data_IF_485790206684
#
_entry.id   IF_485790206684
#
_cell.length_a   1.000
_cell.length_b   1.000
_cell.length_c   1.000
_cell.angle_alpha   90.00
_cell.angle_beta   90.00
_cell.angle_gamma   90.00
#
_symmetry.space_group_name_H-M   'P 1'
#
loop_
_entity.id
_entity.type
_entity.pdbx_description
1 polymer ?
#
# COMPACT_ATOMS: atom_id res chain seq x y z
N UNK A 1 13.34 -30.13 -6.30
CA UNK A 1 13.51 -28.83 -5.80
C UNK A 1 12.02 -28.69 -4.95
N UNK A 2 12.02 -28.46 -3.55
CA UNK A 2 10.72 -28.32 -2.85
C UNK A 2 9.95 -26.31 -2.85
N UNK A 3 8.94 -26.32 -3.69
CA UNK A 3 8.29 -25.54 -3.75
C UNK A 3 7.83 -24.91 -2.87
N UNK A 4 8.66 -24.17 -1.85
CA UNK A 4 8.81 -23.86 -1.04
C UNK A 4 7.82 -22.47 -0.65
N UNK A 5 6.65 -22.27 -0.84
CA UNK A 5 5.76 -21.26 -0.01
C UNK A 5 5.79 -20.58 0.72
N UNK A 6 6.20 -19.38 0.35
CA UNK A 6 6.16 -18.28 1.42
C UNK A 6 5.43 -17.07 1.55
N UNK A 7 5.19 -16.40 2.47
CA UNK A 7 4.49 -15.14 2.72
C UNK A 7 4.94 -13.89 1.24
N UNK A 8 6.12 -14.00 1.17
CA UNK A 8 6.61 -13.34 -0.33
C UNK A 8 6.19 -13.44 -1.14
N UNK A 9 5.40 -14.66 -2.15
CA UNK A 9 4.42 -14.89 -2.70
C UNK A 9 3.27 -14.15 -2.63
N UNK A 10 3.35 -13.41 -3.97
CA UNK A 10 1.92 -12.54 -4.18
C UNK A 10 0.66 -12.64 -3.95
N UNK A 11 0.65 -14.65 -4.34
CA UNK A 11 -0.66 -14.84 -3.93
C UNK A 11 -0.97 -15.56 -2.66
N UNK A 12 -0.14 -15.81 -1.99
CA UNK A 12 0.01 -16.05 -0.68
C UNK A 12 -0.12 -15.03 0.51
N UNK A 13 0.53 -14.02 -0.02
CA UNK A 13 0.32 -12.11 1.03
C UNK A 13 -1.23 -12.03 0.47
N UNK A 14 -1.47 -11.61 -0.66
CA UNK A 14 -2.65 -11.36 -1.18
C UNK A 14 -4.38 -12.15 -0.30
N UNK A 15 -3.78 -13.66 -0.32
CA UNK A 15 -4.81 -14.85 0.27
C UNK A 15 -4.57 -14.66 1.96
N UNK A 16 -3.58 -13.96 2.68
CA UNK A 16 -3.31 -14.07 3.71
C UNK A 16 -3.84 -12.24 4.35
N UNK A 17 -4.03 -11.25 3.33
CA UNK A 17 -4.81 -10.17 3.77
C UNK A 17 -6.11 -10.17 3.39
N UNK A 18 -6.24 -10.68 2.30
CA UNK A 18 -7.96 -10.76 2.31
C UNK A 18 -8.56 -11.50 3.90
N UNK A 19 -7.69 -11.89 4.54
CA UNK A 19 -8.27 -11.93 6.01
C UNK A 19 -8.38 -10.49 6.69
N UNK A 20 -9.14 -9.93 6.75
CA UNK A 20 -9.57 -8.01 7.56
C UNK A 20 -8.84 -7.74 8.56
N UNK A 21 -8.83 -9.50 9.37
CA UNK A 21 -7.95 -8.95 11.11
C UNK A 21 -6.63 -9.30 10.82
N UNK A 22 -6.64 -9.77 9.85
CA UNK A 22 -5.02 -10.16 9.83
C UNK A 22 -4.38 -8.99 9.57
N UNK A 23 -4.98 -8.06 8.27
CA UNK A 23 -4.91 -7.07 7.77
C UNK A 23 -4.98 -5.38 8.20
N UNK A 24 -5.99 -5.32 9.32
CA UNK A 24 -5.54 -4.57 10.50
C UNK A 24 -3.96 -4.94 11.62
N UNK A 25 -4.14 -5.63 12.08
CA UNK A 25 -3.37 -6.37 12.69
C UNK A 25 -1.93 -5.73 12.22
N UNK A 26 -1.78 -6.07 10.94
CA UNK A 26 -0.52 -5.88 10.11
C UNK A 26 -0.61 -4.26 10.24
N UNK A 27 -1.36 -3.40 9.46
CA UNK A 27 -1.47 -2.23 9.62
C UNK A 27 -0.82 -1.33 10.69
N UNK A 28 -1.53 -2.05 11.97
CA UNK A 28 -1.73 -1.80 13.20
C UNK A 28 0.06 -2.03 13.59
N UNK A 29 0.58 -2.75 13.66
CA UNK A 29 1.71 -3.04 13.73
C UNK A 29 2.82 -2.23 13.63
N UNK A 30 2.56 -1.93 11.93
CA UNK A 30 3.29 -1.22 10.64
C UNK A 30 3.76 0.51 11.56
N UNK A 31 2.36 0.51 12.34
CA UNK A 31 2.01 2.52 12.21
C UNK A 31 1.37 2.68 13.32
N UNK A 32 2.03 1.92 14.35
CA UNK A 32 1.51 1.89 16.01
C UNK A 32 1.00 3.42 16.81
N UNK A 33 1.38 4.45 15.85
CA UNK A 33 0.85 5.74 16.55
C UNK A 33 -0.60 5.94 15.54
N UNK A 34 -1.31 5.00 14.92
CA UNK A 34 -2.55 5.06 14.20
C UNK A 34 -3.79 4.44 15.38
N UNK A 35 -4.57 4.90 15.41
CA UNK A 35 -5.57 4.18 16.02
C UNK A 35 -6.47 3.21 15.47
N UNK A 36 -6.56 2.35 14.71
CA UNK A 36 -6.72 1.42 13.50
C UNK A 36 -7.58 0.82 14.80
N UNK A 37 -9.13 1.27 14.25
CA UNK A 37 -10.42 0.18 15.18
C UNK A 37 -11.19 -0.74 14.39
N UNK A 38 -11.19 -0.09 12.86
CA UNK A 38 -11.84 -1.05 11.92
C UNK A 38 -11.44 -0.76 10.14
N UNK A 39 -11.31 -1.70 9.75
CA UNK A 39 -10.88 -1.42 8.22
C UNK A 39 -11.94 -1.78 7.59
N UNK A 40 -12.13 -1.46 6.11
CA UNK A 40 -12.79 -2.15 4.83
C UNK A 40 -12.26 -3.32 4.59
N UNK A 41 -13.39 -4.03 3.67
CA UNK A 41 -12.72 -5.39 3.25
C UNK A 41 -11.69 -4.99 2.72
N UNK A 42 -10.67 -5.94 2.54
CA UNK A 42 -9.47 -5.71 1.76
C UNK A 42 -9.36 -5.61 0.25
N UNK A 43 -9.13 -5.00 -0.56
CA UNK A 43 -9.74 -5.50 -1.80
C UNK A 43 -7.75 -5.96 -2.20
N UNK A 44 -7.59 -6.84 -2.47
CA UNK A 44 -6.69 -7.48 -3.07
C UNK A 44 -6.10 -7.39 -4.96
N UNK A 45 -5.01 -7.29 -5.48
CA UNK A 45 -4.48 -6.98 -6.32
C UNK A 45 -5.97 -5.68 -7.40
N UNK A 46 -6.13 -4.67 -6.31
CA UNK A 46 -6.74 -3.84 -7.10
C UNK A 46 -6.46 -2.91 -8.21
N UNK A 47 -6.83 -2.89 -9.32
CA UNK A 47 -6.27 -2.60 -11.06
C UNK A 47 -6.93 -0.98 -11.01
N UNK A 48 -5.75 0.10 -10.93
CA UNK A 48 -6.27 1.19 -11.52
C UNK A 48 -5.71 1.94 -12.76
N UNK A 49 -6.72 2.17 -13.73
CA UNK A 49 -6.03 2.75 -14.75
C UNK A 49 -7.11 3.73 -15.19
N UNK A 50 -6.39 4.90 -15.09
CA UNK A 50 -6.81 6.73 -15.20
C UNK A 50 -7.44 6.85 -16.93
N UNK A 51 -6.68 6.49 -17.57
CA UNK A 51 -6.18 6.93 -19.25
C UNK A 51 -5.85 5.30 -20.20
N UNK A 52 -6.55 5.27 -21.26
CA UNK A 52 -5.48 3.85 -21.86
C UNK A 52 -3.94 4.26 -22.12
N UNK A 53 -3.92 5.94 -22.30
CA UNK A 53 -2.32 6.46 -22.39
C UNK A 53 -1.40 5.90 -21.19
N UNK A 54 -2.15 6.47 -19.83
CA UNK A 54 -1.41 6.64 -18.59
C UNK A 54 -0.64 5.08 -18.36
N UNK A 55 0.11 4.69 -17.86
CA UNK A 55 0.59 3.93 -16.79
C UNK A 55 -0.14 3.44 -15.57
N UNK A 56 -0.49 2.22 -15.85
CA UNK A 56 -1.76 1.78 -14.92
C UNK A 56 -0.95 1.55 -13.31
N UNK A 57 -1.54 1.43 -12.20
CA UNK A 57 -1.26 0.60 -11.44
C UNK A 57 -2.05 -0.52 -10.77
N UNK A 58 -1.18 -1.66 -10.22
CA UNK A 58 -2.09 -2.63 -9.57
C UNK A 58 -1.80 -2.61 -7.69
N UNK A 59 -2.10 -2.37 -6.88
CA UNK A 59 -2.14 -2.30 -5.43
C UNK A 59 -2.19 -3.80 -5.00
N UNK A 60 -1.25 -4.27 -4.32
CA UNK A 60 -1.43 -5.89 -3.98
C UNK A 60 -2.90 -5.96 -2.56
N UNK A 61 -2.53 -4.87 -1.68
CA UNK A 61 -3.78 -4.75 -1.00
C UNK A 61 -4.25 -3.49 -0.48
N UNK A 62 -4.92 -2.82 -0.93
CA UNK A 62 -5.90 -1.81 -0.94
C UNK A 62 -7.28 -1.67 -0.07
N UNK A 63 -7.12 -1.07 1.04
CA UNK A 63 -8.68 -0.74 2.64
C UNK A 63 -8.23 0.85 3.05
N UNK A 64 -9.27 1.20 3.50
CA UNK A 64 -9.47 1.87 3.96
C UNK A 64 -9.76 2.01 5.57
N UNK A 65 -9.49 2.73 6.79
CA UNK A 65 -9.78 2.55 7.98
C UNK A 65 -11.17 3.43 8.02
N UNK A 66 -11.78 3.61 9.65
CA UNK A 66 -12.73 4.24 9.92
C UNK A 66 -12.82 5.40 9.88
N UNK A 67 -11.46 6.52 9.88
CA UNK A 67 -11.65 7.53 9.22
C UNK A 67 -11.82 8.09 7.59
N UNK A 68 -11.60 6.90 7.12
CA UNK A 68 -11.47 6.88 5.86
C UNK A 68 -9.97 7.09 5.00
N UNK A 69 -8.97 7.25 6.32
CA UNK A 69 -7.54 6.90 5.38
C UNK A 69 -7.23 5.97 4.83
N UNK A 70 -6.15 6.35 3.57
CA UNK A 70 -5.86 4.63 2.53
C UNK A 70 -4.74 4.67 3.08
N UNK A 71 -5.20 2.88 3.13
CA UNK A 71 -3.76 1.99 3.25
C UNK A 71 -3.62 1.24 2.52
N UNK A 72 -2.47 1.06 1.73
CA UNK A 72 -2.39 0.44 0.34
C UNK A 72 -0.62 -0.36 0.53
N UNK A 73 -0.49 -1.88 0.59
CA UNK A 73 0.44 -2.27 1.09
C UNK A 73 0.91 -3.30 -0.01
N UNK A 74 2.38 -3.29 0.05
CA UNK A 74 2.99 -3.87 -1.16
C UNK A 74 3.47 -5.44 -0.77
N UNK A 75 4.20 -6.27 -1.34
CA UNK A 75 4.96 -7.06 -0.69
C UNK A 75 6.18 -6.57 -1.95
N UNK A 76 7.48 -5.98 -1.97
CA UNK A 76 8.33 -6.08 -2.53
C UNK A 76 9.28 -6.92 -2.20
N UNK A 77 9.61 -8.27 -2.86
CA UNK A 77 10.84 -8.93 -3.29
C UNK A 77 12.03 -8.61 -3.43
N UNK A 78 11.55 -8.09 -4.87
CA UNK A 78 12.93 -7.63 -5.60
C UNK A 78 13.73 -6.18 -5.15
N UNK A 79 14.74 -6.16 -5.12
CA UNK A 79 15.35 -4.75 -5.21
C UNK A 79 15.26 -4.18 -6.79
N UNK A 80 14.28 -3.63 -7.02
CA UNK A 80 14.06 -2.88 -8.34
C UNK A 80 14.27 -1.10 -8.04
N UNK A 81 14.91 -0.77 -8.26
CA UNK A 81 15.42 1.06 -9.04
C UNK A 81 14.30 1.52 -9.17
N UNK A 82 14.41 2.79 -8.03
CA UNK A 82 13.31 3.85 -8.56
C UNK A 82 11.79 3.06 -7.51
N UNK A 83 12.08 2.57 -6.78
CA UNK A 83 10.97 2.53 -4.78
C UNK A 83 10.76 3.81 -4.96
N UNK A 84 11.63 4.52 -4.69
CA UNK A 84 10.52 6.03 -4.68
C UNK A 84 9.87 6.73 -5.36
N UNK A 85 10.13 6.84 -6.56
CA UNK A 85 9.65 7.29 -7.68
C UNK A 85 7.63 6.11 -7.92
N UNK A 86 8.17 5.31 -7.83
CA UNK A 86 7.20 3.76 -7.73
C UNK A 86 6.04 4.57 -6.53
N UNK A 87 6.32 4.88 -5.06
CA UNK A 87 5.79 5.43 -4.17
C UNK A 87 5.08 6.38 -4.20
N UNK A 88 5.38 7.00 -5.06
CA UNK A 88 5.07 8.90 -5.37
C UNK A 88 3.91 8.23 -6.20
N UNK A 89 4.23 7.64 -7.17
CA UNK A 89 3.34 7.32 -8.57
C UNK A 89 1.70 6.87 -7.68
N UNK A 90 2.04 5.82 -6.92
CA UNK A 90 1.04 5.00 -6.33
C UNK A 90 -0.06 6.05 -4.88
N UNK A 91 1.02 6.88 -4.42
CA UNK A 91 0.20 8.25 -3.72
C UNK A 91 -0.73 8.72 -4.46
N UNK A 92 0.12 9.33 -6.03
CA UNK A 92 -1.03 10.55 -6.81
C UNK A 92 -1.92 9.55 -7.25
N UNK A 93 -2.29 8.65 -7.95
CA UNK A 93 -2.84 7.53 -8.16
C UNK A 93 -4.39 7.35 -7.13
N UNK A 94 -3.68 7.33 -5.73
CA UNK A 94 -4.63 6.78 -4.90
C UNK A 94 -5.16 8.37 -4.26
N UNK A 95 -4.64 9.51 -4.49
CA UNK A 95 -5.55 10.68 -4.52
C UNK A 95 -5.92 11.50 -5.61
N UNK A 96 -6.01 10.74 -7.15
CA UNK A 96 -6.69 10.88 -8.00
C UNK A 96 -7.79 9.93 -7.91
N UNK A 97 -7.75 8.92 -7.27
CA UNK A 97 -9.10 8.09 -7.02
C UNK A 97 -9.75 8.70 -5.65
N UNK A 98 -9.23 9.53 -4.79
CA UNK A 98 -10.18 10.43 -3.92
C UNK A 98 -11.13 11.57 -4.02
N UNK A 99 -10.45 12.01 -4.97
CA UNK A 99 -10.62 13.50 -5.40
C UNK A 99 -11.60 13.62 -6.90
N UNK A 100 -12.92 13.99 -6.73
CA UNK A 100 -13.78 13.70 -8.19
C UNK A 100 -13.42 15.36 -8.81
N UNK A 101 -13.65 15.26 -9.98
CA UNK A 101 -14.06 16.33 -10.52
C UNK A 101 -14.84 17.65 -9.88
N UNK A 102 -13.99 18.64 -9.41
CA UNK A 102 -14.89 20.15 -9.06
C UNK A 102 -14.87 20.11 -7.48
N UNK A 103 -14.15 19.05 -6.66
CA UNK A 103 -13.71 18.83 -5.06
C UNK A 103 -12.10 19.80 -5.00
N UNK A 104 -12.32 20.47 -4.05
CA UNK A 104 -11.19 21.08 -3.36
C UNK A 104 -9.97 20.15 -2.84
N UNK A 105 -8.73 20.15 -3.08
CA UNK A 105 -7.36 19.69 -2.63
C UNK A 105 -7.77 19.88 -0.99
N UNK A 106 -7.76 20.35 -0.45
CA UNK A 106 -8.50 20.80 1.04
C UNK A 106 -9.09 19.47 1.81
N UNK A 107 -9.85 18.58 0.83
CA UNK A 107 -10.72 17.09 1.00
C UNK A 107 -10.05 15.96 1.05
N UNK A 108 -8.92 15.85 0.60
CA UNK A 108 -8.36 14.87 0.12
C UNK A 108 -7.53 14.21 1.45
N UNK A 109 -8.01 13.09 1.58
CA UNK A 109 -8.14 12.41 3.09
C UNK A 109 -6.42 11.81 2.92
N UNK A 110 -5.67 11.17 4.06
CA UNK A 110 -4.10 11.15 4.20
C UNK A 110 -4.44 9.64 3.77
N UNK A 111 -3.48 9.33 2.84
CA UNK A 111 -2.87 7.91 2.64
C UNK A 111 -1.94 7.64 3.00
N UNK A 112 -1.47 6.39 3.08
CA UNK A 112 -0.02 5.10 3.14
C UNK A 112 -0.13 4.39 2.14
N UNK A 113 1.16 4.54 1.56
CA UNK A 113 1.79 3.77 1.19
C UNK A 113 2.90 2.86 1.72
N UNK A 114 2.87 1.25 1.34
CA UNK A 114 3.51 0.75 2.52
C UNK A 114 4.13 -0.20 1.82
N UNK A 115 5.21 -0.42 1.48
CA UNK A 115 6.46 -1.48 0.71
C UNK A 115 7.10 -2.35 2.02
N UNK A 116 6.38 -3.35 2.40
CA UNK A 116 7.25 -4.60 2.80
C UNK A 116 8.49 -5.58 1.98
N UNK A 117 9.34 -5.05 2.31
CA UNK A 117 10.95 -5.53 1.69
C UNK A 117 11.77 -6.57 2.73
N UNK A 118 11.85 -7.70 2.46
CA UNK A 118 13.09 -8.40 3.04
C UNK A 118 14.33 -8.32 2.44
N UNK A 119 14.55 -7.07 1.71
CA UNK A 119 15.66 -5.99 1.82
C UNK A 119 15.91 -5.41 2.64
N UNK A 120 16.71 -4.40 2.34
CA UNK A 120 16.98 -2.96 2.56
C UNK A 120 16.92 -1.82 1.86
N UNK A 121 16.07 -1.55 1.57
CA UNK A 121 15.68 -0.65 0.40
C UNK A 121 17.00 0.54 -0.35
N UNK A 122 17.64 1.46 1.17
CA UNK A 122 18.60 2.35 0.71
C UNK A 122 19.70 1.77 1.59
N UNK A 123 20.12 0.44 1.99
CA UNK A 123 21.39 0.26 2.32
C UNK A 123 21.95 1.07 3.89
N UNK A 124 20.78 1.50 4.60
CA UNK A 124 21.07 2.46 5.81
C UNK A 124 20.81 1.67 6.96
N UNK A 125 20.78 0.18 6.98
CA UNK A 125 20.58 -0.52 7.88
C UNK A 125 19.84 -0.34 8.85
N UNK A 126 18.33 0.48 8.24
CA UNK A 126 17.41 0.49 9.36
C UNK A 126 15.97 -0.28 8.99
N UNK A 127 14.90 -0.68 9.71
CA UNK A 127 14.02 -1.53 9.80
C UNK A 127 12.52 -0.90 9.12
N UNK A 128 13.29 0.65 9.35
CA UNK A 128 11.80 1.64 9.05
C UNK A 128 12.20 2.35 8.44
N UNK A 129 11.72 2.96 7.26
CA UNK A 129 11.89 4.20 6.46
C UNK A 129 10.73 4.88 6.18
N UNK A 130 10.02 6.59 6.61
CA UNK A 130 9.45 7.08 6.73
C UNK A 130 9.58 8.56 5.66
N UNK A 131 9.20 8.40 4.77
CA UNK A 131 8.68 9.88 3.89
C UNK A 131 7.09 10.20 4.19
N UNK A 132 7.49 11.85 3.98
CA UNK A 132 5.90 12.66 4.13
C UNK A 132 5.70 13.75 3.06
N UNK A 133 4.96 13.44 1.97
CA UNK A 133 4.45 14.47 1.25
C UNK A 133 3.70 15.66 2.09
N UNK A 134 3.58 16.84 2.18
CA UNK A 134 2.96 17.82 2.80
C UNK A 134 2.21 18.80 1.84
#
# INVERSE_FOLDING_TARGET
MQNKISIQDDFVFGSVMSNKRLCQRLIQLILPELKIERIEFPTVQKTIQETQFSRGVRFDVYTKDQDGVVHEIDMQVRHTRGLPQRVRYYQGRIDSEMLKHGQQYVTLRKSYVIFICPFDPFNLGRHRYDFKNF
#
